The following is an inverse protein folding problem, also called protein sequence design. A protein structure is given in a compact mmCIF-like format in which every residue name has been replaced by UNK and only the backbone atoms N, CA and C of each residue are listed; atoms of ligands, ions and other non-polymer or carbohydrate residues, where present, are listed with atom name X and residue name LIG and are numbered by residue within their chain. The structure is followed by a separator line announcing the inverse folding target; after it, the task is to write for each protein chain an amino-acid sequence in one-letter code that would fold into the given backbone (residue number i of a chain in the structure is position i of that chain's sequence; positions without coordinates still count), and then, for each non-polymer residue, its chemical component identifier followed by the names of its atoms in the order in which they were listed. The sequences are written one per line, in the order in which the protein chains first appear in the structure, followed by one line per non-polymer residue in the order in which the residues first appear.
data_IF_025968704913
#
_entry.id   IF_025968704913
#
_cell.length_a   1.000
_cell.length_b   1.000
_cell.length_c   1.000
_cell.angle_alpha   90.00
_cell.angle_beta   90.00
_cell.angle_gamma   90.00
#
_symmetry.space_group_name_H-M   'P 1'
#
loop_
_entity.id
_entity.type
_entity.pdbx_description
1 polymer ?
#
# COMPACT_ATOMS: atom_id res chain seq x y z
N UNK A 1 13.77 25.41 -22.26
CA UNK A 1 14.63 23.91 -22.00
C UNK A 1 14.39 23.61 -20.87
N UNK A 2 14.06 23.64 -19.88
CA UNK A 2 13.29 23.14 -18.49
C UNK A 2 12.22 21.97 -19.43
N UNK A 3 11.36 22.92 -19.75
CA UNK A 3 10.52 21.69 -20.51
C UNK A 3 10.56 20.59 -21.55
N UNK A 4 11.83 21.02 -22.10
CA UNK A 4 12.35 19.91 -23.22
C UNK A 4 13.15 18.52 -22.17
N UNK A 5 13.60 19.48 -20.60
CA UNK A 5 14.03 18.47 -19.89
C UNK A 5 13.00 17.51 -19.24
N UNK A 6 12.11 17.70 -18.89
CA UNK A 6 10.43 17.63 -18.24
C UNK A 6 10.30 16.32 -19.04
N UNK A 7 10.27 16.65 -20.51
CA UNK A 7 9.61 15.54 -21.29
C UNK A 7 10.49 14.74 -21.60
N UNK A 8 11.78 14.32 -21.65
CA UNK A 8 12.88 13.57 -21.16
C UNK A 8 12.61 13.00 -20.29
N UNK A 9 12.39 13.32 -19.38
CA UNK A 9 12.43 12.21 -17.85
C UNK A 9 11.02 11.97 -17.65
N UNK A 10 10.04 12.20 -18.13
CA UNK A 10 8.68 11.59 -18.25
C UNK A 10 9.03 11.04 -19.42
N UNK A 11 9.66 10.71 -20.24
CA UNK A 11 9.61 10.00 -21.32
C UNK A 11 10.73 8.55 -20.17
N UNK A 12 11.41 9.05 -19.72
CA UNK A 12 12.38 8.19 -19.00
C UNK A 12 11.87 7.18 -17.68
N UNK A 13 10.54 7.78 -17.18
CA UNK A 13 9.96 7.13 -16.16
C UNK A 13 9.00 6.51 -16.96
N UNK A 14 8.28 6.57 -17.83
CA UNK A 14 7.29 5.66 -18.75
C UNK A 14 7.96 4.64 -19.09
N UNK A 15 9.34 4.84 -19.59
CA UNK A 15 10.26 3.55 -20.14
C UNK A 15 10.27 2.46 -18.87
N UNK A 16 10.85 3.33 -17.82
CA UNK A 16 10.70 2.06 -16.76
C UNK A 16 10.05 1.61 -16.11
N UNK A 17 8.51 2.33 -15.53
CA UNK A 17 6.90 1.92 -15.71
C UNK A 17 7.07 0.36 -16.57
N UNK A 18 7.35 0.69 -18.13
CA UNK A 18 6.63 -0.12 -18.96
C UNK A 18 7.61 -1.68 -18.40
N UNK A 19 8.54 -1.61 -18.51
CA UNK A 19 9.96 -2.24 -17.91
C UNK A 19 9.62 -3.07 -16.87
N UNK A 20 9.17 -2.56 -15.50
CA UNK A 20 8.30 -3.16 -14.22
C UNK A 20 7.32 -3.98 -14.44
N UNK A 21 6.45 -3.65 -15.38
CA UNK A 21 5.39 -4.07 -15.64
C UNK A 21 5.68 -5.32 -16.60
N UNK A 22 6.57 -5.46 -16.70
CA UNK A 22 7.34 -7.17 -17.20
C UNK A 22 8.04 -7.86 -16.72
N UNK A 23 7.98 -7.51 -15.43
CA UNK A 23 9.10 -8.06 -14.41
C UNK A 23 7.95 -9.10 -13.53
N UNK A 24 8.77 -10.13 -13.14
CA UNK A 24 7.69 -10.84 -12.29
C UNK A 24 8.29 -10.41 -10.79
N UNK A 25 7.20 -10.71 -9.80
CA UNK A 25 7.30 -10.05 -8.27
C UNK A 25 7.77 -10.67 -7.63
N UNK A 26 9.01 -11.48 -7.90
CA UNK A 26 10.44 -11.28 -6.50
C UNK A 26 11.18 -10.76 -7.57
N UNK A 27 11.77 -10.40 -8.45
CA UNK A 27 12.37 -9.31 -9.14
C UNK A 27 12.03 -7.54 -8.92
N UNK A 28 10.57 -7.33 -8.98
CA UNK A 28 10.32 -6.22 -8.39
C UNK A 28 10.56 -6.08 -6.66
N UNK A 29 10.39 -7.21 -5.86
CA UNK A 29 11.05 -7.26 -4.69
C UNK A 29 12.48 -6.73 -4.12
N UNK A 30 13.34 -7.11 -5.06
CA UNK A 30 14.51 -7.36 -5.29
C UNK A 30 15.01 -6.23 -5.72
N UNK A 31 14.52 -5.59 -6.83
CA UNK A 31 14.82 -3.91 -6.92
C UNK A 31 13.95 -3.28 -6.26
N UNK A 32 13.39 -3.52 -5.49
CA UNK A 32 12.45 -2.19 -4.87
C UNK A 32 12.65 -0.94 -4.61
N UNK A 33 13.93 -1.21 -3.69
CA UNK A 33 15.19 0.19 -3.34
C UNK A 33 15.50 0.76 -4.62
N UNK A 34 15.73 0.43 -5.87
CA UNK A 34 16.15 0.90 -7.08
C UNK A 34 14.85 1.54 -7.86
N UNK A 35 13.67 1.29 -7.51
CA UNK A 35 12.30 1.35 -7.86
C UNK A 35 12.12 2.73 -6.50
N UNK A 36 12.34 2.80 -5.67
CA UNK A 36 11.62 3.86 -4.67
C UNK A 36 12.79 5.10 -4.73
N UNK A 37 14.28 4.46 -5.41
CA UNK A 37 15.07 5.71 -5.28
C UNK A 37 14.67 6.58 -7.38
N UNK A 38 14.07 5.82 -8.11
CA UNK A 38 13.89 6.10 -8.91
C UNK A 38 12.63 7.39 -8.88
N UNK A 39 11.51 6.82 -8.02
CA UNK A 39 10.24 7.36 -7.88
C UNK A 39 10.82 9.02 -7.02
N UNK A 40 11.65 8.69 -5.70
CA UNK A 40 11.94 9.94 -5.22
C UNK A 40 12.53 11.08 -6.01
N UNK A 41 13.67 10.14 -6.87
CA UNK A 41 14.82 11.14 -7.88
C UNK A 41 13.64 11.49 -8.69
N UNK A 42 12.59 11.30 -9.69
CA UNK A 42 11.67 11.95 -10.48
C UNK A 42 10.84 12.96 -10.21
N UNK A 43 10.62 12.86 -8.39
CA UNK A 43 9.69 13.79 -7.89
C UNK A 43 10.29 15.00 -7.62
N UNK A 44 10.99 14.69 -6.91
CA UNK A 44 12.15 15.77 -6.55
C UNK A 44 12.46 16.73 -7.43
N UNK A 45 13.52 15.80 -9.01
CA UNK A 45 13.92 17.37 -9.66
C UNK A 45 12.54 17.77 -10.52
N UNK A 46 11.01 17.09 -10.74
CA UNK A 46 9.81 18.08 -11.01
C UNK A 46 9.58 19.14 -10.28
N UNK A 47 9.95 19.08 -8.68
CA UNK A 47 8.83 19.97 -7.41
C UNK A 47 9.95 20.73 -7.12
N UNK A 48 10.97 20.00 -6.56
CA UNK A 48 11.68 20.95 -5.81
C UNK A 48 12.94 21.57 -6.87
N UNK A 49 14.00 20.63 -7.49
CA UNK A 49 15.09 21.31 -7.91
C UNK A 49 15.50 22.22 -9.07
N UNK A 50 15.96 22.91 -8.51
CA UNK A 50 16.70 24.10 -8.83
C UNK A 50 17.78 24.49 -10.23
N UNK A 51 17.72 23.88 -10.89
CA UNK A 51 18.70 23.47 -12.21
C UNK A 51 19.85 24.85 -12.30
N UNK A 52 20.48 24.96 -12.30
CA UNK A 52 21.60 25.79 -12.61
C UNK A 52 22.40 26.07 -14.58
N UNK A 53 22.75 27.43 -14.30
CA UNK A 53 23.02 27.37 -15.75
C UNK A 53 24.32 26.22 -16.19
N UNK A 54 23.41 25.50 -17.47
CA UNK A 54 24.43 24.66 -18.13
C UNK A 54 23.71 22.90 -17.14
N UNK A 55 23.02 22.73 -16.33
CA UNK A 55 22.60 21.73 -16.14
C UNK A 55 21.51 20.75 -16.63
N UNK A 56 21.03 21.64 -17.24
CA UNK A 56 19.46 21.14 -18.54
C UNK A 56 20.22 20.72 -19.61
N UNK A 57 21.83 21.45 -20.14
CA UNK A 57 21.96 20.48 -21.47
C UNK A 57 23.13 19.78 -21.18
N UNK A 58 23.51 19.96 -20.03
CA UNK A 58 24.34 18.17 -19.39
C UNK A 58 23.50 17.20 -19.68
N UNK A 59 22.64 17.72 -18.94
CA UNK A 59 21.38 16.05 -18.80
C UNK A 59 20.75 15.70 -19.73
N UNK A 60 20.37 16.60 -20.76
CA UNK A 60 19.84 16.38 -21.68
C UNK A 60 21.03 15.65 -22.86
N UNK A 61 22.15 15.32 -22.63
CA UNK A 61 23.17 14.23 -23.43
C UNK A 61 23.46 13.25 -22.76
N UNK A 62 22.93 12.89 -22.11
CA UNK A 62 23.27 11.77 -20.97
C UNK A 62 21.98 10.96 -22.02
N UNK A 63 21.92 9.45 -21.64
CA UNK A 63 21.08 8.68 -22.62
C UNK A 63 19.58 8.22 -21.39
N UNK A 64 19.85 8.24 -20.35
CA UNK A 64 18.78 8.29 -19.14
C UNK A 64 19.41 9.36 -18.03
N UNK A 65 19.13 10.50 -17.94
CA UNK A 65 19.38 11.14 -16.83
C UNK A 65 18.92 10.97 -15.29
N UNK A 66 17.32 10.04 -15.95
CA UNK A 66 16.47 10.45 -14.42
C UNK A 66 17.24 9.49 -13.99
N UNK A 67 17.71 8.01 -14.51
CA UNK A 67 18.57 6.81 -13.83
C UNK A 67 19.81 7.66 -13.58
N UNK A 68 20.54 8.65 -13.68
CA UNK A 68 22.22 9.00 -13.25
C UNK A 68 21.53 9.32 -12.01
N UNK A 69 20.61 10.56 -11.99
CA UNK A 69 19.83 11.21 -10.68
C UNK A 69 19.46 10.37 -9.67
N UNK A 70 18.81 9.25 -10.15
CA UNK A 70 18.34 8.33 -8.98
C UNK A 70 19.69 7.20 -8.64
N UNK A 71 20.75 7.10 -9.39
CA UNK A 71 21.90 6.06 -9.04
C UNK A 71 22.94 7.48 -8.06
N UNK A 72 22.35 8.67 -7.81
CA UNK A 72 22.66 9.39 -6.57
C UNK A 72 21.94 9.64 -5.38
N UNK A 73 20.85 8.73 -5.14
CA UNK A 73 20.02 8.70 -3.97
C UNK A 73 20.54 7.63 -2.79
N UNK A 74 20.75 8.03 -1.68
CA UNK A 74 21.42 7.45 -0.42
C UNK A 74 20.67 6.61 -0.26
N UNK A 75 20.92 5.47 -0.40
CA UNK A 75 20.26 4.20 -0.24
C UNK A 75 19.65 3.71 0.76
N UNK A 76 20.33 4.61 2.34
CA UNK A 76 20.00 4.69 3.77
C UNK A 76 19.81 5.69 4.23
N UNK A 77 18.41 6.01 4.78
CA UNK A 77 18.00 7.26 5.47
C UNK A 77 18.71 7.53 7.05
N UNK A 78 19.07 6.64 7.07
CA UNK A 78 19.84 6.12 8.48
C UNK A 78 21.11 6.43 8.49
N UNK A 79 22.12 6.77 7.71
CA UNK A 79 23.00 7.05 7.98
C UNK A 79 23.30 9.39 8.01
N UNK A 80 22.24 9.67 7.00
CA UNK A 80 21.34 10.89 6.77
C UNK A 80 21.19 11.35 7.91
N UNK A 81 19.95 10.81 8.79
CA UNK A 81 19.58 11.34 9.96
C UNK A 81 19.47 10.21 11.19
N UNK A 82 19.24 10.56 12.06
CA UNK A 82 19.44 9.65 13.40
C UNK A 82 17.79 8.92 13.32
N UNK A 83 17.53 8.39 12.61
CA UNK A 83 16.55 7.81 13.28
C UNK A 83 15.95 6.77 14.20
N UNK A 84 16.75 6.38 14.89
CA UNK A 84 17.44 5.76 16.61
C UNK A 84 16.58 6.44 16.96
N UNK A 85 16.63 8.00 17.27
CA UNK A 85 16.30 8.72 18.03
C UNK A 85 14.79 9.61 17.59
N UNK A 86 14.35 9.03 16.83
CA UNK A 86 13.32 9.54 16.29
C UNK A 86 12.49 8.53 16.24
N UNK A 87 12.41 7.59 15.93
CA UNK A 87 11.82 5.92 16.61
C UNK A 87 11.44 5.71 17.92
N UNK A 88 12.85 6.10 18.44
CA UNK A 88 12.85 6.49 20.23
C UNK A 88 11.71 6.91 20.19
N UNK A 89 11.66 7.99 20.27
CA UNK A 89 10.56 9.48 20.68
C UNK A 89 9.17 8.84 20.37
N UNK A 90 8.96 8.36 18.81
CA UNK A 90 7.78 8.16 18.91
C UNK A 90 7.27 6.93 19.48
N UNK A 91 8.27 5.81 19.77
CA UNK A 91 7.46 4.80 21.14
C UNK A 91 7.44 5.19 22.25
N UNK A 92 8.26 6.26 22.59
CA UNK A 92 7.64 6.53 23.97
C UNK A 92 6.30 7.40 24.24
N UNK A 93 6.41 8.60 23.04
CA UNK A 93 4.95 8.60 22.94
C UNK A 93 3.63 8.07 22.98
N UNK A 94 4.03 7.36 21.99
CA UNK A 94 2.87 6.06 21.70
C UNK A 94 2.37 5.58 22.97
N UNK A 95 3.93 5.22 24.12
CA UNK A 95 3.31 4.76 25.32
C UNK A 95 2.78 5.72 26.39
N UNK A 96 2.99 6.79 26.18
CA UNK A 96 2.67 7.84 27.38
C UNK A 96 0.96 7.76 26.74
N UNK A 97 0.82 8.16 25.46
CA UNK A 97 -0.64 7.97 24.70
C UNK A 97 -1.37 7.08 25.19
N UNK A 98 -1.19 5.91 25.39
CA UNK A 98 -1.36 4.93 25.78
C UNK A 98 -1.81 4.50 27.50
N UNK A 99 -1.39 4.64 27.90
CA UNK A 99 -1.11 5.14 29.81
C UNK A 99 -2.55 6.57 30.00
N UNK A 100 -2.27 7.07 29.20
CA UNK A 100 -3.06 8.62 29.62
C UNK A 100 -4.77 8.12 28.89
N UNK A 101 -4.37 6.93 28.10
CA UNK A 101 -6.20 6.78 27.80
C UNK A 101 -6.37 5.66 28.68
N UNK A 102 -5.46 4.29 29.49
CA UNK A 102 -5.86 3.52 30.34
C UNK A 102 -6.23 4.68 31.42
N UNK A 103 -5.70 5.69 32.03
CA UNK A 103 -6.09 6.20 33.26
C UNK A 103 -7.41 6.81 32.96
N UNK A 104 -8.05 7.49 31.66
CA UNK A 104 -9.01 7.57 31.40
C UNK A 104 -10.14 6.97 31.30
N UNK A 105 -9.94 5.62 30.79
CA UNK A 105 -10.93 4.34 30.79
C UNK A 105 -10.86 3.95 32.17
N UNK A 106 -9.95 3.92 33.15
CA UNK A 106 -10.18 3.70 34.56
C UNK A 106 -10.88 4.72 35.61
N UNK A 107 -10.77 5.59 35.34
CA UNK A 107 -11.61 7.19 36.22
C UNK A 107 -12.89 6.91 36.06
N UNK A 108 -13.65 5.69 36.06
CA UNK A 108 -15.10 5.31 36.03
C UNK A 108 -15.12 4.79 37.30
N UNK A 109 -16.25 5.69 37.84
CA UNK A 109 -15.76 4.77 39.43
C UNK A 109 -17.08 3.73 39.60
N UNK A 110 -16.65 2.24 40.74
CA UNK A 110 -17.16 1.71 40.67
C UNK A 110 -18.19 1.71 41.46
N UNK A 111 -19.58 2.55 40.74
CA UNK A 111 -20.68 2.41 41.73
C UNK A 111 -21.86 1.38 40.83
N UNK A 112 -22.06 0.14 41.70
CA UNK A 112 -23.46 -0.81 42.07
C UNK A 112 -23.81 -1.56 40.67
N UNK A 113 -23.62 -2.81 40.63
CA UNK A 113 -24.47 -3.46 39.66
C UNK A 113 -25.86 -3.52 39.98
N UNK A 114 -27.16 -3.77 39.13
CA UNK A 114 -27.92 -4.77 39.03
C UNK A 114 -27.72 -5.51 37.77
N UNK A 115 -27.60 -6.65 38.17
CA UNK A 115 -27.94 -7.86 37.06
C UNK A 115 -28.43 -7.60 36.37
N UNK A 116 -28.81 -7.52 34.85
CA UNK A 116 -29.55 -7.75 33.91
C UNK A 116 -28.57 -8.78 32.24
N UNK A 117 -28.91 -9.98 32.57
CA UNK A 117 -28.04 -10.33 31.09
C UNK A 117 -28.98 -9.89 29.77
N UNK A 118 -28.58 -9.27 29.30
CA UNK A 118 -29.52 -9.10 27.26
C UNK A 118 -27.89 -9.84 26.75
N UNK A 119 -27.76 -11.16 26.11
CA UNK A 119 -27.48 -11.69 25.13
C UNK A 119 -27.09 -10.64 23.92
N UNK A 120 -26.16 -10.63 23.76
CA UNK A 120 -25.67 -9.99 22.03
C UNK A 120 -26.59 -10.96 21.18
N UNK A 121 -27.32 -10.77 20.26
CA UNK A 121 -28.25 -11.82 18.91
C UNK A 121 -26.73 -12.09 18.33
N UNK A 122 -26.25 -13.22 18.35
CA UNK A 122 -25.34 -14.15 17.54
C UNK A 122 -25.73 -13.83 16.11
N UNK A 123 -25.14 -13.31 15.21
CA UNK A 123 -25.48 -13.05 13.76
C UNK A 123 -25.39 -14.72 13.09
N UNK A 124 -24.36 -15.53 14.26
CA UNK A 124 -24.06 -16.68 13.83
C UNK A 124 -25.07 -17.83 13.21
N UNK A 125 -26.50 -17.50 13.34
CA UNK A 125 -27.61 -18.43 14.17
C UNK A 125 -27.81 -18.24 12.52
N UNK A 126 -28.57 -17.38 11.59
CA UNK A 126 -29.18 -16.99 10.13
C UNK A 126 -28.42 -17.75 9.58
N UNK A 127 -27.03 -17.68 9.37
CA UNK A 127 -26.34 -18.21 8.34
C UNK A 127 -26.26 -19.48 7.78
N UNK A 128 -27.05 -20.47 9.24
CA UNK A 128 -26.82 -21.90 9.06
C UNK A 128 -27.94 -22.57 8.85
N UNK A 129 -29.47 -21.74 8.68
CA UNK A 129 -30.83 -21.94 7.92
C UNK A 129 -30.80 -21.86 6.73
N UNK A 130 -30.02 -20.85 6.18
CA UNK A 130 -30.09 -19.94 4.62
C UNK A 130 -29.70 -21.21 4.34
N UNK A 131 -28.57 -21.80 4.39
CA UNK A 131 -27.85 -23.13 3.64
C UNK A 131 -28.42 -24.15 3.27
N UNK A 132 -29.42 -24.80 4.22
CA UNK A 132 -30.77 -25.85 4.13
C UNK A 132 -31.68 -25.81 3.17
N UNK A 133 -32.08 -24.45 2.70
CA UNK A 133 -32.99 -24.47 2.03
C UNK A 133 -32.80 -24.49 0.66
N UNK A 134 -31.48 -24.29 0.55
CA UNK A 134 -30.56 -24.15 -1.88
C UNK A 134 -30.47 -25.70 -1.57
N UNK A 135 -30.33 -26.28 -0.45
CA UNK A 135 -29.48 -27.96 -0.92
C UNK A 135 -30.53 -29.06 -1.29
N UNK A 136 -32.21 -28.55 -1.07
CA UNK A 136 -33.05 -29.55 -1.89
C UNK A 136 -33.97 -29.62 -2.24
N UNK A 137 -33.64 -28.86 -3.62
CA UNK A 137 -34.47 -27.98 -4.75
C UNK A 137 -33.92 -28.99 -5.95
N UNK A 138 -32.95 -29.90 -5.75
CA UNK A 138 -32.47 -30.08 -7.30
C UNK A 138 -32.72 -31.68 -7.13
N UNK A 139 -33.11 -32.21 -6.16
CA UNK A 139 -33.46 -34.26 -6.15
C UNK A 139 -34.67 -34.58 -6.75
N UNK A 140 -35.81 -33.55 -7.53
CA UNK A 140 -37.11 -34.04 -7.47
C UNK A 140 -37.33 -33.46 -8.97
N UNK A 141 -36.84 -34.08 -10.02
CA UNK A 141 -37.49 -33.81 -11.36
C UNK A 141 -37.07 -35.14 -12.25
N UNK A 142 -36.67 -36.51 -11.75
CA UNK A 142 -36.86 -37.29 -12.62
C UNK A 142 -38.16 -38.05 -13.44
N UNK A 143 -38.09 -37.60 -14.46
CA UNK A 143 -38.53 -38.84 -15.73
C UNK A 143 -39.94 -38.86 -15.92
N UNK A 144 -40.54 -38.51 -17.17
CA UNK A 144 -41.69 -39.12 -18.14
C UNK A 144 -41.24 -38.96 -19.57
N UNK A 145 -40.55 -39.78 -20.39
CA UNK A 145 -40.77 -40.72 -20.95
C UNK A 145 -42.30 -40.92 -22.29
N UNK A 146 -41.33 -41.36 -24.12
CA UNK A 146 -41.69 -41.62 -25.18
C UNK A 146 -41.00 -40.71 -25.80
N UNK A 147 -40.37 -41.71 -26.66
CA UNK A 147 -40.68 -42.47 -28.29
C UNK A 147 -40.95 -41.08 -29.47
N UNK A 148 -40.35 -41.31 -30.88
CA UNK A 148 -39.93 -42.69 -31.43
C UNK A 148 -39.36 -42.24 -32.59
N UNK A 149 -38.84 -43.26 -33.27
CA UNK A 149 -37.73 -43.35 -34.58
C UNK A 149 -38.55 -42.41 -35.83
N UNK A 150 -37.40 -41.93 -36.49
CA UNK A 150 -37.65 -42.01 -38.20
C UNK A 150 -36.05 -41.10 -38.73
#
# INVERSE_FOLDING_TARGET
MASVLEAVLDQNMAEFHAALLGMDKEEIIAQSAEIAAMQAAYDFVKDDFKYERGDVEILLRMENPLQFIAEQWPSNMSELFDMDGQIGEAIMDAGKNAADQQETEQAIPPEEKPHMQAEKPSILSDLSDKKREAGQRSMAASKVKGGEAR
#
